data_IF_133009506838
#
_entry.id   IF_133009506838
#
_cell.length_a   1.000
_cell.length_b   1.000
_cell.length_c   1.000
_cell.angle_alpha   90.00
_cell.angle_beta   90.00
_cell.angle_gamma   90.00
#
_symmetry.space_group_name_H-M   'P 1'
#
loop_
_entity.id
_entity.type
_entity.pdbx_description
1 polymer ?
#
# COMPACT_ATOMS: atom_id res chain seq x y z
N UNK A 1 4.00 31.55 42.08
CA UNK A 1 4.56 30.98 40.78
C UNK A 1 4.26 29.25 40.40
N UNK A 2 3.66 28.33 40.06
CA UNK A 2 3.53 27.88 39.95
C UNK A 2 2.60 26.82 38.39
N UNK A 3 3.60 26.35 37.67
CA UNK A 3 3.06 26.09 36.09
C UNK A 3 3.52 24.92 36.08
N UNK A 4 3.12 23.81 35.60
CA UNK A 4 3.08 22.35 35.08
C UNK A 4 4.35 21.77 34.89
N UNK A 5 4.04 20.18 34.54
CA UNK A 5 3.09 19.49 34.48
C UNK A 5 3.92 18.08 33.55
N UNK A 6 3.69 16.90 34.83
CA UNK A 6 4.43 15.73 34.11
C UNK A 6 3.82 14.80 32.82
N UNK A 7 5.08 14.61 31.85
CA UNK A 7 5.35 14.99 30.46
C UNK A 7 6.00 13.32 30.59
N UNK A 8 4.38 12.59 30.60
CA UNK A 8 4.88 11.13 30.23
C UNK A 8 3.67 11.21 28.91
N UNK A 9 4.67 10.30 27.52
CA UNK A 9 4.42 9.51 26.57
C UNK A 9 5.32 9.16 25.84
N UNK A 10 5.54 8.39 25.34
CA UNK A 10 5.09 7.19 24.18
C UNK A 10 7.01 7.02 23.53
N UNK A 11 7.47 5.83 23.95
CA UNK A 11 8.52 5.35 23.28
C UNK A 11 8.09 4.66 22.05
N UNK A 12 8.49 5.59 20.66
CA UNK A 12 8.41 5.02 19.59
C UNK A 12 9.26 4.07 19.04
N UNK A 13 8.68 3.08 19.13
CA UNK A 13 8.81 1.31 18.69
C UNK A 13 9.29 2.01 17.35
N UNK A 14 10.99 1.69 17.00
CA UNK A 14 11.46 1.85 16.00
C UNK A 14 11.35 0.41 15.43
N UNK A 15 10.79 -0.40 14.81
CA UNK A 15 10.83 -1.69 14.36
C UNK A 15 10.63 -1.22 13.02
N UNK A 16 12.48 -1.22 12.55
CA UNK A 16 12.53 -1.24 10.72
C UNK A 16 12.14 -2.33 9.92
N UNK A 17 11.04 -1.52 9.68
CA UNK A 17 10.08 -2.73 8.94
C UNK A 17 10.59 -2.55 7.28
N UNK A 18 11.24 -3.22 6.40
CA UNK A 18 11.44 -3.16 4.92
C UNK A 18 10.14 -1.75 4.38
N UNK A 19 11.09 -1.30 3.92
CA UNK A 19 9.80 0.18 3.16
C UNK A 19 8.83 -0.91 2.33
N UNK A 20 7.39 0.25 1.98
CA UNK A 20 6.46 -0.64 1.76
C UNK A 20 6.15 -0.12 0.70
N UNK A 21 6.05 -0.70 -0.61
CA UNK A 21 6.39 -0.28 -1.64
C UNK A 21 4.64 -0.80 -2.37
N UNK A 22 4.68 -1.45 -1.98
CA UNK A 22 2.95 -1.81 -2.58
C UNK A 22 1.85 -2.05 -1.79
N UNK A 23 0.77 -1.10 -2.02
CA UNK A 23 -0.57 -0.61 -1.64
C UNK A 23 -1.69 -1.12 -1.77
N UNK A 24 -2.61 -2.15 -1.24
CA UNK A 24 -3.41 -2.50 -1.58
C UNK A 24 -5.42 -2.20 -1.24
N UNK A 25 -6.12 -2.17 -2.39
CA UNK A 25 -7.02 -2.28 -1.64
C UNK A 25 -8.35 -2.87 -2.71
N UNK A 26 -9.70 -3.12 -2.01
CA UNK A 26 -10.63 -4.02 -2.16
C UNK A 26 -11.50 -4.35 -0.84
N UNK A 27 -12.60 -5.08 -1.04
CA UNK A 27 -13.63 -5.16 -0.01
C UNK A 27 -13.79 -4.35 1.60
N UNK A 28 -13.74 -3.00 0.97
CA UNK A 28 -13.96 -2.07 1.90
C UNK A 28 -12.58 -1.87 2.90
N UNK A 29 -11.46 -2.28 2.19
CA UNK A 29 -10.69 -1.81 3.10
C UNK A 29 -9.30 -1.74 2.04
N UNK A 30 -8.62 -0.42 2.44
CA UNK A 30 -7.22 -0.01 1.63
C UNK A 30 -5.92 0.36 2.62
N UNK A 31 -4.73 -0.07 2.29
CA UNK A 31 -3.66 0.19 2.71
C UNK A 31 -3.36 1.82 2.86
N UNK A 32 -3.96 2.21 1.43
CA UNK A 32 -3.76 4.11 1.18
C UNK A 32 -4.88 4.81 1.54
N UNK A 33 -4.49 5.96 1.25
CA UNK A 33 -6.19 7.00 1.61
C UNK A 33 -5.79 8.68 0.29
N UNK A 34 -6.64 9.03 0.19
CA UNK A 34 -6.69 9.91 -0.84
C UNK A 34 -6.10 11.26 -0.41
N UNK A 35 -5.07 11.42 0.99
CA UNK A 35 -3.92 12.14 1.32
C UNK A 35 -2.77 11.16 0.49
N UNK A 36 -2.45 10.33 0.40
CA UNK A 36 -1.13 9.69 -0.02
C UNK A 36 -1.28 9.99 -1.54
N UNK A 37 -1.49 10.95 -2.27
CA UNK A 37 -1.40 11.29 -3.59
C UNK A 37 -0.09 11.27 -4.40
N UNK A 38 1.04 12.16 -3.18
CA UNK A 38 2.66 12.11 -3.81
C UNK A 38 2.91 10.67 -3.48
N UNK A 39 2.60 9.65 -2.88
CA UNK A 39 3.20 8.17 -2.73
C UNK A 39 2.46 7.19 -3.76
N UNK A 40 1.00 6.86 -3.94
CA UNK A 40 0.38 6.57 -4.72
C UNK A 40 0.16 7.04 -6.12
N UNK A 41 0.26 7.86 -6.49
CA UNK A 41 -0.13 9.38 -7.27
C UNK A 41 -2.31 9.69 -7.27
N UNK A 42 -2.63 10.11 -7.73
CA UNK A 42 -3.80 10.99 -7.85
C UNK A 42 -4.50 10.10 -7.67
N UNK A 43 -4.37 8.60 -9.02
CA UNK A 43 -5.32 7.78 -9.13
C UNK A 43 -5.53 6.31 -7.95
N UNK A 44 -4.27 6.04 -8.00
CA UNK A 44 -4.02 5.35 -6.64
C UNK A 44 -4.63 5.83 -5.53
N UNK A 45 -4.28 6.88 -4.80
CA UNK A 45 -4.84 7.64 -3.94
C UNK A 45 -6.35 7.75 -3.93
N UNK A 46 -7.07 7.95 -5.28
CA UNK A 46 -8.44 8.18 -5.38
C UNK A 46 -9.21 6.33 -4.92
N UNK A 47 -8.92 5.69 -5.74
CA UNK A 47 -9.23 4.67 -5.38
C UNK A 47 -9.12 3.71 -4.17
N UNK A 48 -8.41 4.37 -2.96
CA UNK A 48 -7.68 3.96 -2.49
C UNK A 48 -8.87 4.45 -1.06
N UNK A 49 -9.29 5.60 -1.90
CA UNK A 49 -10.62 6.35 -0.39
C UNK A 49 -11.76 5.98 -1.00
N UNK A 50 -12.00 5.28 -2.43
CA UNK A 50 -12.97 4.94 -2.89
C UNK A 50 -13.70 3.71 -2.73
N UNK A 51 -12.43 2.84 -2.14
CA UNK A 51 -12.43 1.76 -1.26
C UNK A 51 -12.74 1.91 0.29
N UNK A 52 -12.06 3.09 0.63
CA UNK A 52 -12.17 3.21 2.49
C UNK A 52 -13.76 3.67 2.55
N UNK A 53 -14.31 4.29 1.37
CA UNK A 53 -16.03 4.58 1.57
C UNK A 53 -16.94 3.45 1.68
N UNK A 54 -16.28 2.37 1.12
CA UNK A 54 -17.22 1.11 0.72
C UNK A 54 -18.12 1.25 -0.49
N UNK A 55 -17.41 1.85 -1.31
CA UNK A 55 -17.92 2.36 -2.63
C UNK A 55 -17.61 0.90 -3.35
N UNK A 56 -17.97 0.12 -3.98
CA UNK A 56 -17.93 -1.09 -4.99
C UNK A 56 -16.80 -0.86 -5.69
N UNK A 57 -15.53 -1.15 -5.31
CA UNK A 57 -14.01 -0.84 -6.34
C UNK A 57 -13.83 -2.26 -6.29
N UNK A 58 -13.16 -2.84 -7.48
CA UNK A 58 -12.09 -3.90 -7.63
C UNK A 58 -11.51 -3.93 -6.90
N UNK A 59 -10.94 -5.30 -6.29
CA UNK A 59 -9.67 -5.18 -5.82
C UNK A 59 -8.57 -5.34 -6.72
N UNK A 60 -7.23 -4.51 -5.88
CA UNK A 60 -6.34 -4.13 -6.50
C UNK A 60 -4.69 -3.86 -5.61
N UNK A 61 -3.78 -3.45 -5.92
CA UNK A 61 -3.22 -2.69 -5.51
C UNK A 61 -2.33 -1.22 -6.33
N UNK A 62 -1.61 -0.65 -5.53
CA UNK A 62 -0.86 0.65 -6.38
C UNK A 62 0.49 0.20 -5.54
N UNK A 63 1.61 0.31 -6.56
CA UNK A 63 3.16 0.25 -6.46
C UNK A 63 3.34 2.09 -5.98
N UNK A 64 4.12 2.11 -5.49
CA UNK A 64 4.27 3.45 -4.33
C UNK A 64 5.48 4.46 -5.71
N UNK A 65 5.58 5.54 -5.73
CA UNK A 65 6.07 6.61 -6.55
C UNK A 65 7.70 6.59 -6.19
N UNK A 66 7.83 5.36 -5.03
CA UNK A 66 8.79 5.57 -4.76
C UNK A 66 10.04 4.39 -5.56
N UNK A 67 9.13 3.46 -5.86
CA UNK A 67 9.65 2.53 -6.58
C UNK A 67 10.11 3.02 -8.06
N UNK A 68 9.45 4.13 -8.82
CA UNK A 68 9.78 4.53 -9.82
C UNK A 68 11.21 5.42 -9.65
N UNK A 69 11.26 6.61 -8.43
CA UNK A 69 12.28 6.78 -8.18
C UNK A 69 13.56 5.64 -8.31
N UNK A 70 13.71 4.78 -7.26
CA UNK A 70 14.34 3.89 -7.03
C UNK A 70 14.75 3.13 -8.41
N UNK A 71 13.82 2.47 -9.57
CA UNK A 71 14.40 2.52 -10.59
C UNK A 71 15.60 3.14 -11.37
N UNK A 72 14.97 4.27 -11.28
CA UNK A 72 15.83 5.55 -11.92
C UNK A 72 17.60 5.33 -11.61
N UNK A 73 17.23 5.78 -10.11
CA UNK A 73 18.53 5.69 -9.49
C UNK A 73 19.30 4.07 -9.13
N UNK A 74 18.74 2.95 -9.47
CA UNK A 74 19.69 1.56 -9.45
C UNK A 74 19.35 1.19 -10.62
N UNK A 75 19.92 2.06 -11.91
CA UNK A 75 20.27 1.43 -13.24
C UNK A 75 18.99 0.62 -13.41
N UNK A 76 18.15 0.89 -13.76
CA UNK A 76 16.47 0.50 -14.15
C UNK A 76 16.13 -1.23 -13.47
N UNK A 77 16.56 -1.03 -12.05
CA UNK A 77 16.48 -2.31 -11.30
C UNK A 77 15.33 -2.06 -10.23
N UNK A 78 14.97 -3.42 -9.62
CA UNK A 78 13.63 -3.03 -8.58
C UNK A 78 13.91 -3.47 -7.13
N UNK A 79 13.51 -2.62 -6.35
CA UNK A 79 14.06 -3.06 -5.03
C UNK A 79 13.54 -4.68 -4.29
N UNK A 80 14.88 -6.04 -4.03
CA UNK A 80 14.11 -7.20 -4.10
C UNK A 80 13.65 -7.33 -3.13
N UNK A 81 12.89 -6.45 -2.69
CA UNK A 81 11.50 -6.29 -1.60
C UNK A 81 10.13 -5.91 -2.41
N UNK A 82 10.54 -5.95 -3.98
CA UNK A 82 9.73 -5.77 -4.33
C UNK A 82 8.54 -6.62 -4.78
N UNK A 83 9.32 -7.49 -5.16
CA UNK A 83 8.78 -8.96 -5.66
C UNK A 83 7.98 -9.98 -5.12
N UNK A 84 8.48 -9.80 -3.57
CA UNK A 84 7.63 -10.43 -2.71
C UNK A 84 6.38 -9.82 -2.14
N UNK A 85 6.30 -8.30 -2.22
CA UNK A 85 5.31 -7.79 -1.51
C UNK A 85 4.07 -7.73 -3.06
N UNK A 86 4.43 -7.65 -4.26
CA UNK A 86 3.78 -7.96 -5.50
C UNK A 86 3.14 -9.27 -4.85
N UNK A 87 3.80 -10.41 -5.05
CA UNK A 87 2.87 -11.61 -4.95
C UNK A 87 1.92 -11.70 -3.58
N UNK A 88 1.98 -11.13 -2.92
CA UNK A 88 1.06 -10.79 -1.43
C UNK A 88 0.18 -10.11 -1.80
N UNK A 89 0.26 -9.26 -2.73
CA UNK A 89 -1.21 -8.03 -2.84
C UNK A 89 -1.99 -8.60 -4.10
N UNK A 90 -0.81 -9.69 -5.42
CA UNK A 90 -1.78 -10.79 -5.90
C UNK A 90 -2.62 -11.70 -5.21
N UNK A 91 -2.31 -12.48 -3.99
CA UNK A 91 -2.44 -13.01 -3.52
C UNK A 91 -3.96 -12.71 -2.89
N UNK A 92 -4.11 -11.32 -2.05
CA UNK A 92 -4.68 -10.76 -1.62
C UNK A 92 -5.91 -9.70 -2.53
N UNK A 93 -5.51 -10.02 -3.77
CA UNK A 93 -6.65 -9.57 -4.79
C UNK A 93 -7.50 -11.23 -5.28
N UNK A 94 -6.74 -12.17 -5.51
CA UNK A 94 -7.24 -13.13 -5.50
C UNK A 94 -8.12 -13.83 -4.85
N UNK A 95 -8.10 -13.85 -3.51
CA UNK A 95 -8.87 -14.04 -2.29
C UNK A 95 -10.32 -12.99 -2.52
N UNK A 96 -9.85 -11.65 -2.65
CA UNK A 96 -10.58 -10.85 -2.53
C UNK A 96 -11.88 -10.75 -3.79
N UNK A 97 -11.21 -11.18 -5.16
CA UNK A 97 -12.26 -11.50 -6.27
C UNK A 97 -12.83 -12.86 -6.19
N UNK A 98 -12.26 -13.82 -5.73
CA UNK A 98 -12.59 -15.29 -5.85
C UNK A 98 -12.09 -15.31 -7.16
N UNK A 99 -11.04 -15.27 -7.93
CA UNK A 99 -10.22 -15.31 -9.04
C UNK A 99 -8.86 -15.56 -8.88
N UNK A 100 -8.28 -16.00 -9.85
CA UNK A 100 -7.13 -16.83 -9.95
C UNK A 100 -6.19 -16.39 -10.80
N UNK A 101 -5.26 -15.26 -10.34
CA UNK A 101 -4.38 -14.21 -11.33
C UNK A 101 -3.90 -15.34 -12.78
N UNK A 102 -4.17 -15.60 -13.83
CA UNK A 102 -3.65 -16.22 -14.59
C UNK A 102 -3.98 -17.55 -14.96
N UNK A 103 -5.24 -17.81 -14.33
CA UNK A 103 -5.83 -19.24 -14.74
C UNK A 103 -6.48 -19.13 -15.99
N UNK A 104 -6.40 -20.39 -16.75
CA UNK A 104 -6.43 -20.54 -17.90
C UNK A 104 -7.63 -21.00 -17.87
N UNK A 105 -8.84 -21.34 -16.41
CA UNK A 105 -9.90 -21.43 -16.95
C UNK A 105 -11.26 -20.72 -16.13
N UNK A 106 -10.50 -19.87 -15.99
CA UNK A 106 -11.52 -18.59 -14.89
C UNK A 106 -10.75 -17.62 -14.45
N UNK A 107 -9.78 -16.82 -15.17
CA UNK A 107 -8.91 -15.30 -15.43
C UNK A 107 -9.35 -14.46 -14.37
#
# INVERSE_FOLDING_TARGET
>A
MPTKSKSSKAKKSSSSKAPKYVYSFGNGKADGNGKMKSLLGGKGANLAEMTRIRLPVPAGFTISTEVCTYFYDHKRTYPPALDKQIDEAIHKMEIAMGKKFGDVKDP
#
